data_IF_689868282785
#
_entry.id   IF_689868282785
#
_cell.length_a   1.000
_cell.length_b   1.000
_cell.length_c   1.000
_cell.angle_alpha   90.00
_cell.angle_beta   90.00
_cell.angle_gamma   90.00
#
_symmetry.space_group_name_H-M   'P 1'
#
loop_
_entity.id
_entity.type
_entity.pdbx_description
1 polymer ?
#
# COMPACT_ATOMS: atom_id res chain seq x y z
N UNK A 1 11.74 -14.93 4.65
CA UNK A 1 10.56 -15.24 4.67
C UNK A 1 9.84 -14.31 5.45
N UNK A 2 8.16 -14.10 4.91
CA UNK A 2 6.84 -13.51 4.84
C UNK A 2 6.17 -14.21 5.52
N UNK A 3 5.42 -13.61 6.83
CA UNK A 3 4.08 -14.04 7.18
C UNK A 3 3.27 -12.97 7.29
N UNK A 4 2.21 -13.67 6.99
CA UNK A 4 0.81 -12.82 7.29
C UNK A 4 0.25 -13.36 8.48
N UNK A 5 0.32 -12.88 9.66
CA UNK A 5 -0.32 -13.18 10.99
C UNK A 5 -1.95 -13.26 10.95
N UNK A 6 -2.81 -12.35 10.85
CA UNK A 6 -3.77 -11.87 10.79
C UNK A 6 -4.43 -11.49 9.26
N UNK A 7 -5.66 -11.66 9.04
CA UNK A 7 -6.55 -10.85 7.87
C UNK A 7 -7.26 -9.46 8.97
N UNK A 8 -6.84 -9.33 10.09
CA UNK A 8 -7.68 -7.93 11.01
C UNK A 8 -7.07 -6.71 9.85
N UNK A 9 -7.97 -5.76 9.91
CA UNK A 9 -7.94 -4.62 9.18
C UNK A 9 -8.87 -3.66 9.28
N UNK A 10 -8.05 -2.70 9.65
CA UNK A 10 -9.07 -1.10 10.03
C UNK A 10 -9.41 -0.47 8.76
N UNK A 11 -9.07 -0.38 7.23
CA UNK A 11 -8.98 -0.62 6.49
C UNK A 11 -10.11 -1.07 5.34
N UNK A 12 -10.79 -0.33 4.24
CA UNK A 12 -11.10 -1.17 3.37
C UNK A 12 -11.17 -0.48 1.43
N UNK A 13 -9.53 -0.60 1.55
CA UNK A 13 -9.30 -0.09 0.14
C UNK A 13 -10.08 -0.49 -0.76
N UNK A 14 -10.55 0.02 -1.83
CA UNK A 14 -11.48 -0.03 -2.87
C UNK A 14 -10.91 -1.32 -3.51
N UNK A 15 -9.82 -1.71 -4.20
CA UNK A 15 -9.59 -2.91 -4.62
C UNK A 15 -8.88 -4.36 -3.93
N UNK A 16 -9.42 -3.83 -2.17
CA UNK A 16 -9.40 -5.17 -1.27
C UNK A 16 -10.32 -5.69 -1.80
N UNK A 17 -9.73 -7.32 -0.76
CA UNK A 17 -11.29 -8.03 -0.83
C UNK A 17 -11.19 -8.68 0.37
N UNK A 18 -12.67 -9.14 0.89
CA UNK A 18 -12.59 -9.76 2.06
C UNK A 18 -11.73 -10.48 2.82
N UNK A 19 -11.11 -11.69 1.91
CA UNK A 19 -9.91 -12.50 2.79
C UNK A 19 -8.75 -12.07 2.92
N UNK A 20 -8.64 -10.22 2.88
CA UNK A 20 -7.57 -9.52 3.30
C UNK A 20 -7.85 -8.60 4.15
N UNK A 21 -9.06 -8.28 4.54
CA UNK A 21 -9.49 -7.68 5.53
C UNK A 21 -10.65 -7.69 5.95
N UNK A 22 -10.63 -7.67 7.84
CA UNK A 22 -11.80 -8.24 8.31
C UNK A 22 -13.27 -6.91 8.68
N UNK A 23 -12.72 -5.73 8.11
CA UNK A 23 -13.74 -4.75 7.63
C UNK A 23 -14.14 -4.58 6.53
N UNK A 24 -13.64 -5.30 5.59
CA UNK A 24 -14.33 -5.81 4.08
C UNK A 24 -15.30 -6.77 4.45
N UNK A 25 -14.83 -7.51 5.09
CA UNK A 25 -15.56 -9.13 4.98
C UNK A 25 -16.78 -8.82 6.02
N UNK A 26 -16.65 -7.75 7.39
CA UNK A 26 -18.37 -7.20 7.69
C UNK A 26 -18.87 -6.49 7.17
N UNK A 27 -18.64 -5.69 6.18
CA UNK A 27 -19.23 -4.81 5.53
C UNK A 27 -20.06 -5.48 4.17
N UNK A 28 -19.71 -6.57 2.91
CA UNK A 28 -20.22 -7.62 2.81
C UNK A 28 -20.56 -8.29 3.68
N UNK A 29 -20.58 -8.82 4.65
CA UNK A 29 -21.52 -9.90 5.47
C UNK A 29 -22.99 -8.85 5.98
N UNK A 30 -22.74 -8.02 6.07
CA UNK A 30 -23.54 -6.74 6.18
C UNK A 30 -24.84 -6.55 4.77
N UNK A 31 -23.98 -6.00 3.51
CA UNK A 31 -24.46 -5.54 2.48
C UNK A 31 -25.00 -6.57 1.42
N UNK A 32 -24.13 -7.94 1.64
CA UNK A 32 -23.98 -8.18 -0.02
C UNK A 32 -22.78 -7.73 -0.68
N UNK A 33 -21.99 -9.02 -1.65
CA UNK A 33 -21.19 -8.37 -2.88
C UNK A 33 -21.84 -6.94 -3.57
N UNK A 34 -20.46 -6.45 -4.11
CA UNK A 34 -20.58 -5.40 -4.81
C UNK A 34 -21.71 -5.96 -6.06
N UNK A 35 -22.09 -5.42 -7.06
CA UNK A 35 -22.86 -5.45 -8.06
C UNK A 35 -21.68 -5.58 -9.45
N UNK A 36 -20.78 -6.27 -9.08
CA UNK A 36 -20.14 -6.32 -10.13
C UNK A 36 -20.04 -7.87 -11.01
N UNK A 37 -19.17 -7.89 -12.62
CA UNK A 37 -19.62 -9.02 -12.86
C UNK A 37 -18.25 -9.82 -11.88
N UNK A 38 -17.66 -9.21 -11.90
CA UNK A 38 -16.70 -10.25 -11.06
C UNK A 38 -16.86 -10.22 -9.64
N UNK A 39 -16.77 -11.37 -8.90
CA UNK A 39 -16.72 -12.11 -7.59
C UNK A 39 -15.91 -11.85 -6.72
N UNK A 40 -14.91 -11.33 -7.19
CA UNK A 40 -13.72 -11.25 -6.00
C UNK A 40 -14.15 -10.67 -4.56
N UNK A 41 -15.05 -10.09 -4.67
CA UNK A 41 -15.40 -9.72 -2.84
C UNK A 41 -16.90 -10.08 -2.24
N UNK A 42 -17.22 -11.46 -3.25
CA UNK A 42 -17.87 -12.16 -2.28
C UNK A 42 -17.28 -13.42 -1.58
N UNK A 43 -18.10 -13.42 -0.24
CA UNK A 43 -17.69 -14.37 0.17
C UNK A 43 -17.91 -16.10 -0.12
N UNK A 44 -18.81 -16.14 -0.24
CA UNK A 44 -19.23 -17.66 -0.80
C UNK A 44 -18.10 -17.79 -2.35
N UNK A 45 -17.54 -16.88 -2.95
CA UNK A 45 -16.87 -17.62 -4.15
C UNK A 45 -15.54 -16.83 -3.46
N UNK A 46 -14.92 -16.46 -2.01
CA UNK A 46 -14.10 -16.88 -1.71
C UNK A 46 -13.97 -18.24 -0.87
N UNK A 47 -14.99 -18.15 -0.33
CA UNK A 47 -14.80 -19.73 0.43
C UNK A 47 -14.94 -21.14 -0.26
N UNK A 48 -15.88 -20.83 -1.65
CA UNK A 48 -15.69 -21.98 -2.38
C UNK A 48 -13.92 -22.05 -3.40
N UNK A 49 -13.40 -20.59 -3.39
CA UNK A 49 -12.38 -21.26 -3.70
C UNK A 49 -10.64 -20.88 -2.93
N UNK A 50 -11.48 -21.47 -1.69
CA UNK A 50 -10.49 -21.49 -0.51
C UNK A 50 -9.79 -20.64 -0.10
N UNK A 51 -9.90 -18.99 -0.37
CA UNK A 51 -9.20 -17.89 0.20
C UNK A 51 -9.65 -17.66 1.31
N UNK A 52 -10.41 -18.10 1.97
CA UNK A 52 -10.96 -17.51 3.40
C UNK A 52 -9.58 -17.84 4.35
N UNK A 53 -9.36 -16.97 5.19
CA UNK A 53 -8.24 -16.75 6.30
C UNK A 53 -9.08 -18.19 7.42
N UNK A 54 -8.02 -18.59 8.12
CA UNK A 54 -8.81 -19.08 9.31
C UNK A 54 -9.33 -17.96 10.32
N UNK A 55 -10.38 -18.39 10.45
CA UNK A 55 -11.49 -17.14 11.59
C UNK A 55 -10.32 -16.69 13.34
N UNK A 56 -10.28 -15.35 13.82
CA UNK A 56 -9.25 -15.51 14.71
C UNK A 56 -9.55 -16.28 15.79
N UNK A 57 -10.90 -16.37 16.27
CA UNK A 57 -11.21 -17.53 17.19
C UNK A 57 -10.88 -18.50 17.23
N UNK A 58 -10.00 -19.09 16.05
CA UNK A 58 -10.10 -20.34 16.40
C UNK A 58 -8.56 -20.57 16.13
N UNK A 59 -8.53 -22.00 16.64
CA UNK A 59 -7.04 -22.62 16.77
C UNK A 59 -6.11 -22.03 15.38
N UNK A 60 -5.48 -21.77 14.91
CA UNK A 60 -4.44 -21.76 13.99
C UNK A 60 -3.34 -22.71 13.75
N UNK A 61 -3.07 -23.66 13.36
CA UNK A 61 -2.28 -24.68 13.87
C UNK A 61 -0.73 -24.05 12.85
N UNK A 62 -1.14 -23.21 12.04
CA UNK A 62 0.23 -22.29 11.35
C UNK A 62 0.95 -21.92 12.03
N UNK A 63 0.40 -21.09 12.79
CA UNK A 63 0.46 -20.18 13.87
C UNK A 63 1.54 -20.71 14.87
N UNK A 64 0.73 -21.87 15.59
CA UNK A 64 1.63 -22.58 16.35
C UNK A 64 2.98 -23.27 15.68
N UNK A 65 3.07 -23.74 14.81
CA UNK A 65 3.63 -24.66 13.71
C UNK A 65 5.22 -23.35 13.87
N UNK A 66 4.63 -22.21 13.52
CA UNK A 66 5.02 -20.84 13.45
C UNK A 66 6.08 -20.62 14.85
N UNK A 67 5.67 -20.42 15.76
CA UNK A 67 5.80 -20.16 17.32
C UNK A 67 7.09 -21.19 17.65
N UNK A 68 6.46 -22.39 17.07
CA UNK A 68 7.90 -23.85 17.26
C UNK A 68 8.74 -23.47 16.91
N UNK A 69 9.11 -23.39 16.08
CA UNK A 69 9.94 -22.99 14.06
C UNK A 69 10.60 -21.57 14.72
N UNK A 70 9.89 -20.89 15.06
CA UNK A 70 10.68 -19.74 15.52
C UNK A 70 11.89 -19.31 15.98
N UNK A 71 12.62 -19.87 17.57
CA UNK A 71 13.16 -19.74 17.73
C UNK A 71 14.97 -20.39 16.86
N UNK A 72 14.42 -21.38 16.32
CA UNK A 72 15.81 -21.84 15.37
C UNK A 72 15.69 -20.99 14.03
N UNK A 73 14.75 -20.37 13.61
CA UNK A 73 14.70 -19.84 12.11
C UNK A 73 15.32 -18.65 12.41
N UNK A 74 14.90 -17.75 13.39
CA UNK A 74 15.33 -16.62 13.83
C UNK A 74 16.90 -16.37 13.56
N UNK A 75 17.87 -17.43 14.14
CA UNK A 75 19.30 -17.24 13.96
C UNK A 75 19.99 -17.26 12.76
N UNK A 76 18.84 -17.67 11.52
CA UNK A 76 19.44 -18.08 10.22
C UNK A 76 18.50 -17.21 9.02
N UNK A 77 18.00 -16.28 9.67
CA UNK A 77 16.82 -15.83 8.72
C UNK A 77 17.81 -14.68 8.66
N UNK A 78 18.23 -13.99 6.85
CA UNK A 78 18.44 -12.34 5.91
C UNK A 78 17.47 -11.70 6.23
N UNK A 79 16.60 -11.93 5.87
CA UNK A 79 15.20 -11.46 5.43
C UNK A 79 13.59 -12.01 5.95
N UNK A 80 13.12 -11.00 7.13
CA UNK A 80 11.68 -11.43 7.63
C UNK A 80 10.85 -10.18 7.46
N UNK A 81 9.89 -10.52 7.03
CA UNK A 81 8.78 -9.66 6.52
C UNK A 81 7.23 -9.91 7.17
N UNK A 82 6.95 -9.10 8.02
CA UNK A 82 5.70 -9.12 9.08
C UNK A 82 4.33 -8.40 7.41
N UNK A 83 3.40 -9.34 7.00
CA UNK A 83 2.35 -8.95 6.36
C UNK A 83 0.98 -9.03 6.83
N UNK A 84 -0.02 -8.60 6.14
CA UNK A 84 -1.22 -9.12 6.61
C UNK A 84 -2.35 -8.56 6.22
N UNK A 85 -3.60 -8.05 6.79
CA UNK A 85 -4.44 -6.61 6.85
C UNK A 85 -3.84 -5.79 7.15
N UNK A 86 -3.44 -5.54 8.57
CA UNK A 86 -2.82 -4.67 9.43
C UNK A 86 -2.11 -5.16 10.70
N UNK A 87 -0.34 -5.27 10.56
CA UNK A 87 0.10 -5.92 11.10
C UNK A 87 0.27 -5.42 12.54
N UNK A 88 -0.02 -4.05 12.99
CA UNK A 88 0.45 -3.66 14.09
C UNK A 88 -1.07 -3.92 14.87
N UNK A 89 -2.14 -4.29 14.43
CA UNK A 89 -3.30 -5.08 15.02
C UNK A 89 -3.24 -6.68 15.61
N UNK A 90 -2.19 -7.06 14.92
CA UNK A 90 -1.76 -8.49 15.07
C UNK A 90 -0.94 -8.94 16.55
N UNK A 91 -1.44 -9.29 17.69
CA UNK A 91 -0.56 -9.16 18.51
C UNK A 91 0.74 -10.35 18.64
N UNK A 92 0.83 -11.19 17.54
CA UNK A 92 2.33 -11.54 16.90
C UNK A 92 2.79 -11.18 16.25
N UNK A 93 2.73 -9.58 15.68
CA UNK A 93 3.61 -8.83 15.66
C UNK A 93 4.51 -8.07 16.59
N UNK A 94 3.93 -7.59 17.79
CA UNK A 94 4.40 -7.45 19.05
C UNK A 94 5.34 -8.31 19.44
N UNK A 95 5.05 -9.51 19.19
CA UNK A 95 5.90 -10.52 19.91
C UNK A 95 7.43 -11.27 19.49
N UNK A 96 6.79 -11.11 18.18
CA UNK A 96 8.24 -10.74 17.31
C UNK A 96 9.09 -9.55 17.41
N UNK A 97 8.81 -8.47 17.54
CA UNK A 97 9.53 -7.21 18.13
C UNK A 97 10.69 -7.79 19.66
N UNK A 98 9.39 -8.49 20.30
CA UNK A 98 9.79 -8.52 21.93
C UNK A 98 10.55 -9.27 21.81
N UNK A 99 10.85 -10.58 21.04
CA UNK A 99 11.04 -11.57 20.87
C UNK A 99 12.74 -11.07 20.39
N UNK A 100 13.03 -10.43 19.08
CA UNK A 100 14.35 -9.91 19.03
C UNK A 100 14.43 -9.01 19.77
N UNK A 101 14.20 -8.02 20.56
CA UNK A 101 14.87 -7.37 21.66
C UNK A 101 15.15 -7.69 22.81
N UNK A 102 14.60 -8.93 23.19
CA UNK A 102 14.97 -9.82 24.21
C UNK A 102 16.42 -10.62 24.13
N UNK A 103 16.56 -10.95 22.60
CA UNK A 103 17.70 -11.90 22.50
C UNK A 103 18.90 -11.79 23.04
N UNK A 104 19.48 -12.58 23.98
CA UNK A 104 20.87 -12.34 24.18
C UNK A 104 21.79 -12.16 23.15
N UNK A 105 21.57 -12.73 21.92
CA UNK A 105 22.66 -13.08 20.88
C UNK A 105 21.57 -12.11 19.75
N UNK A 106 21.61 -10.85 19.34
CA UNK A 106 21.34 -10.14 18.09
C UNK A 106 21.78 -10.98 16.89
N UNK A 107 20.10 -11.27 15.72
CA UNK A 107 20.79 -11.34 14.46
C UNK A 107 21.03 -10.40 13.47
N UNK A 108 22.54 -9.83 13.44
CA UNK A 108 22.49 -8.49 12.80
C UNK A 108 22.84 -8.78 11.49
N UNK A 109 22.59 -10.10 10.50
CA UNK A 109 22.24 -10.05 9.31
C UNK A 109 20.68 -9.72 8.96
N UNK A 110 19.95 -9.97 10.23
CA UNK A 110 18.53 -9.69 9.56
C UNK A 110 17.67 -8.48 9.03
N UNK A 111 17.54 -8.31 7.80
CA UNK A 111 16.59 -7.39 7.17
C UNK A 111 15.48 -7.50 7.61
N UNK A 112 14.73 -6.97 8.76
CA UNK A 112 13.33 -6.88 9.75
C UNK A 112 12.54 -6.07 8.69
N UNK A 113 11.28 -6.43 8.55
CA UNK A 113 10.02 -5.57 7.19
C UNK A 113 9.44 -5.51 7.62
N UNK A 114 7.99 -4.65 8.16
CA UNK A 114 6.75 -4.52 8.25
C UNK A 114 6.32 -3.75 7.35
N UNK A 115 4.67 -4.20 7.02
CA UNK A 115 4.13 -3.54 6.11
C UNK A 115 3.07 -3.06 7.45
N UNK A 116 2.60 -1.62 7.32
CA UNK A 116 1.96 -1.08 8.56
C UNK A 116 0.88 0.16 7.23
N UNK A 117 -0.17 0.46 7.61
CA UNK A 117 -1.00 1.65 6.86
C UNK A 117 -0.86 2.82 7.24
N UNK A 118 -0.19 2.98 8.47
CA UNK A 118 0.41 3.89 9.77
C UNK A 118 -1.11 4.53 10.01
N UNK A 119 -2.24 3.77 10.13
CA UNK A 119 -3.83 4.20 10.46
C UNK A 119 -4.21 3.81 11.07
N UNK A 120 -3.42 3.23 12.37
CA UNK A 120 -3.90 3.15 13.62
C UNK A 120 -4.03 3.46 14.43
N UNK A 121 -4.94 3.39 15.65
CA UNK A 121 -4.82 4.43 16.88
C UNK A 121 -2.91 4.62 17.86
N UNK A 122 -2.77 5.77 17.98
CA UNK A 122 -1.76 6.46 17.89
C UNK A 122 -0.45 5.77 19.28
N UNK A 123 -1.30 5.18 20.06
CA UNK A 123 -0.44 4.37 20.87
C UNK A 123 0.05 3.20 20.20
N UNK A 124 -0.74 2.42 19.25
CA UNK A 124 0.20 1.42 18.29
C UNK A 124 1.35 2.14 17.74
N UNK A 125 1.47 3.41 17.49
CA UNK A 125 2.25 4.03 16.42
C UNK A 125 3.78 4.55 17.31
N UNK A 126 3.17 4.86 18.93
CA UNK A 126 4.50 4.99 19.58
C UNK A 126 4.81 4.25 20.16
N UNK A 127 4.36 2.97 20.19
CA UNK A 127 4.73 1.50 20.72
C UNK A 127 5.57 1.30 19.53
N UNK A 128 5.50 0.78 18.42
CA UNK A 128 5.93 1.01 17.44
C UNK A 128 7.46 1.41 17.40
N UNK A 129 7.00 3.08 17.53
CA UNK A 129 8.58 3.96 17.44
C UNK A 129 9.20 3.32 18.36
N UNK A 130 8.95 3.03 19.93
CA UNK A 130 9.65 2.75 20.80
C UNK A 130 10.16 1.13 20.74
N UNK A 131 9.63 0.40 20.16
CA UNK A 131 10.14 -0.57 20.01
C UNK A 131 11.50 -0.95 18.77
N UNK A 132 11.16 0.13 18.03
CA UNK A 132 11.90 -0.33 16.64
C UNK A 132 13.06 1.13 16.96
N UNK A 133 12.71 2.00 17.99
CA UNK A 133 14.06 2.60 18.54
C UNK A 133 15.50 2.17 19.10
N UNK A 134 14.27 0.90 20.34
CA UNK A 134 15.35 0.12 20.87
C UNK A 134 15.93 -1.16 19.96
N UNK A 135 15.57 -1.32 19.13
CA UNK A 135 16.30 -2.24 17.96
C UNK A 135 17.25 -1.87 17.45
N UNK A 136 17.27 -0.43 16.86
CA UNK A 136 17.98 0.25 16.72
C UNK A 136 19.24 0.83 17.16
N UNK A 137 18.99 1.30 18.46
CA UNK A 137 20.17 1.91 19.25
C UNK A 137 21.22 0.67 19.74
N UNK A 138 20.22 -0.53 19.89
CA UNK A 138 20.92 -1.36 20.49
C UNK A 138 21.54 -2.74 19.28
N UNK A 139 21.48 -2.15 18.16
CA UNK A 139 21.98 -2.79 16.67
C UNK A 139 21.65 -4.18 16.98
N UNK A 140 20.42 -4.50 17.21
CA UNK A 140 19.78 -5.80 17.08
C UNK A 140 19.58 -6.57 15.45
N UNK A 141 19.81 -5.77 14.59
CA UNK A 141 18.97 -6.41 13.15
C UNK A 141 20.03 -5.55 12.15
N UNK A 142 20.24 -5.95 10.67
CA UNK A 142 20.89 -5.39 9.91
C UNK A 142 20.57 -4.14 9.32
N UNK A 143 18.97 -4.08 9.26
CA UNK A 143 18.37 -3.58 8.56
C UNK A 143 16.45 -3.23 8.96
N UNK A 144 16.04 -2.02 8.93
CA UNK A 144 14.74 -1.92 9.71
C UNK A 144 13.71 -1.46 8.27
N UNK A 145 13.06 -1.64 7.56
CA UNK A 145 12.07 -1.62 6.87
C UNK A 145 10.82 -1.07 6.76
N UNK A 146 10.26 -0.40 7.53
CA UNK A 146 8.79 -0.03 7.08
C UNK A 146 7.96 -0.02 5.95
N UNK A 147 7.35 -1.07 5.27
CA UNK A 147 6.80 -0.38 3.96
C UNK A 147 5.29 -0.13 4.37
N UNK A 148 5.08 0.92 3.96
CA UNK A 148 3.39 1.72 4.13
C UNK A 148 3.00 2.46 3.04
N UNK A 149 1.52 2.42 2.80
CA UNK A 149 0.74 2.33 1.63
C UNK A 149 -0.10 3.49 1.23
N UNK A 150 -0.21 4.28 0.07
CA UNK A 150 -0.92 5.54 0.07
C UNK A 150 -0.73 5.67 -1.41
N UNK A 151 -2.21 5.54 -2.12
CA UNK A 151 -2.37 5.54 -3.60
C UNK A 151 -2.12 6.80 -4.69
N UNK A 152 -2.60 8.01 -3.86
CA UNK A 152 -2.79 9.72 -4.41
C UNK A 152 -2.60 10.57 -3.29
N UNK A 153 -2.99 12.05 -3.46
CA UNK A 153 -2.72 12.46 -2.37
C UNK A 153 -4.09 13.39 -1.61
N UNK A 154 -4.32 13.50 -0.45
CA UNK A 154 -5.01 14.01 0.18
C UNK A 154 -6.99 13.34 0.54
N UNK A 155 -7.82 14.06 0.39
CA UNK A 155 -9.26 13.40 0.11
C UNK A 155 -9.27 12.21 -0.68
N UNK A 156 -9.01 12.40 -1.96
CA UNK A 156 -8.47 11.11 -2.75
C UNK A 156 -8.46 9.64 -2.06
N UNK A 157 -7.12 9.76 -1.27
CA UNK A 157 -6.45 8.82 -0.69
C UNK A 157 -7.32 8.34 -0.13
N UNK A 158 -8.20 9.27 1.06
CA UNK A 158 -8.92 8.36 1.43
C UNK A 158 -10.28 8.14 1.20
N UNK A 159 -10.80 8.17 -0.19
CA UNK A 159 -11.85 7.50 -0.56
C UNK A 159 -11.07 6.15 -1.47
N UNK A 160 -10.15 6.29 -1.27
CA UNK A 160 -8.93 5.16 -2.57
C UNK A 160 -9.50 3.74 -1.42
N UNK A 161 -8.37 4.31 -0.12
CA UNK A 161 -8.11 3.71 1.70
C UNK A 161 -8.91 3.72 2.67
N UNK A 162 -10.87 3.54 2.12
CA UNK A 162 -11.55 4.24 3.10
C UNK A 162 -10.92 3.55 4.38
N UNK A 163 -11.42 4.38 5.44
CA UNK A 163 -10.65 4.18 6.88
C UNK A 163 -8.99 5.04 6.95
N UNK A 164 -8.69 5.47 6.01
CA UNK A 164 -7.62 5.85 5.87
C UNK A 164 -8.41 7.89 6.86
N UNK A 165 -6.94 8.48 6.86
CA UNK A 165 -7.31 10.47 7.33
C UNK A 165 -5.77 10.13 6.70
N UNK A 166 -5.92 10.73 5.57
CA UNK A 166 -4.46 11.05 4.92
C UNK A 166 -3.39 12.31 6.21
N UNK A 167 -4.05 13.25 6.24
CA UNK A 167 -3.41 13.98 7.29
C UNK A 167 -2.62 13.51 8.66
N UNK A 168 -3.33 12.41 9.04
CA UNK A 168 -2.73 11.51 10.21
C UNK A 168 -2.04 10.65 10.17
N UNK A 169 -2.40 10.36 8.67
CA UNK A 169 -1.04 9.07 8.32
C UNK A 169 0.25 9.85 7.82
N UNK A 170 0.07 11.14 7.46
CA UNK A 170 1.17 11.54 6.92
C UNK A 170 1.88 12.46 7.89
N UNK A 171 1.27 12.90 9.11
CA UNK A 171 1.79 13.08 10.48
C UNK A 171 2.21 11.87 11.05
N UNK A 172 1.85 10.99 11.13
CA UNK A 172 2.64 9.48 11.67
C UNK A 172 4.10 8.73 10.87
N UNK A 173 3.66 9.32 9.54
CA UNK A 173 5.01 8.78 8.63
C UNK A 173 6.36 9.72 9.31
N UNK A 174 5.47 11.38 9.46
CA UNK A 174 6.63 11.94 9.25
C UNK A 174 7.23 11.90 11.26
N UNK A 175 6.09 11.18 11.84
CA UNK A 175 6.85 11.17 13.15
C UNK A 175 7.86 9.97 13.42
N UNK A 176 7.31 8.93 12.46
CA UNK A 176 8.13 7.64 12.57
C UNK A 176 9.49 7.89 12.04
N UNK A 177 10.01 8.96 10.65
CA UNK A 177 11.07 9.73 10.17
C UNK A 177 12.27 10.33 10.78
N UNK A 178 11.12 11.03 11.82
CA UNK A 178 11.93 11.69 12.70
C UNK A 178 12.70 11.32 14.14
N UNK A 179 11.79 9.71 14.55
CA UNK A 179 11.99 9.24 15.66
C UNK A 179 13.17 8.39 15.25
N UNK A 180 13.29 7.77 14.47
CA UNK A 180 14.38 6.75 13.84
C UNK A 180 15.55 7.13 13.02
N UNK A 181 16.58 6.61 13.16
CA UNK A 181 17.96 7.31 12.72
C UNK A 181 18.06 6.62 10.95
N UNK A 182 18.21 5.47 11.63
CA UNK A 182 18.23 3.89 10.63
C UNK A 182 17.47 3.58 9.61
N UNK A 183 15.81 3.97 9.89
CA UNK A 183 15.00 2.96 8.97
C UNK A 183 14.33 3.68 7.75
N UNK A 184 14.29 3.08 7.07
CA UNK A 184 13.97 2.97 5.91
C UNK A 184 12.43 3.04 5.22
N UNK A 185 11.86 3.85 5.10
CA UNK A 185 10.42 3.73 4.76
C UNK A 185 10.04 3.79 3.23
N UNK A 186 9.64 2.30 2.59
CA UNK A 186 8.86 2.22 1.46
C UNK A 186 7.31 2.50 1.22
N UNK A 187 7.11 3.72 0.41
CA UNK A 187 5.76 4.45 0.26
C UNK A 187 4.96 3.39 -0.73
N UNK A 188 4.47 2.29 -0.32
CA UNK A 188 3.96 1.53 -1.67
C UNK A 188 2.74 2.11 -2.41
N UNK A 189 2.51 2.44 -3.87
CA UNK A 189 1.28 2.82 -4.34
C UNK A 189 1.06 2.10 -5.14
N UNK A 190 0.06 1.29 -4.60
CA UNK A 190 -1.16 0.84 -5.95
C UNK A 190 -1.38 1.58 -6.61
N UNK A 191 -0.71 1.80 -7.90
CA UNK A 191 -1.48 3.26 -8.10
C UNK A 191 -2.23 2.28 -9.00
N UNK A 192 -3.52 3.02 -9.35
CA UNK A 192 -4.64 2.46 -10.03
C UNK A 192 -5.98 3.84 -10.93
N UNK A 193 -6.59 3.71 -11.03
CA UNK A 193 -7.63 4.73 -12.39
C UNK A 193 -7.45 5.69 -11.36
N UNK A 194 -7.98 5.67 -10.02
CA UNK A 194 -8.46 6.66 -9.18
C UNK A 194 -6.86 7.27 -8.78
N UNK A 195 -5.86 7.27 -8.83
CA UNK A 195 -4.54 7.76 -8.42
C UNK A 195 -4.15 8.22 -9.25
N UNK A 196 -4.38 8.52 -11.14
CA UNK A 196 -4.06 9.65 -11.81
C UNK A 196 -4.59 10.82 -11.82
N UNK A 197 -5.42 10.98 -11.43
CA UNK A 197 -5.79 12.61 -11.34
C UNK A 197 -4.83 13.65 -10.27
N UNK A 198 -4.45 12.73 -9.41
CA UNK A 198 -3.55 13.74 -8.18
C UNK A 198 -2.65 12.61 -7.63
N UNK A 199 -2.13 12.39 -8.54
CA UNK A 199 -0.50 11.54 -8.34
C UNK A 199 1.11 12.66 -7.83
N UNK A 200 0.74 13.52 -9.03
CA UNK A 200 1.84 14.69 -8.87
C UNK A 200 2.12 14.85 -7.73
N UNK A 201 0.80 15.72 -6.66
CA UNK A 201 1.45 16.25 -5.66
C UNK A 201 2.12 15.27 -4.79
N UNK A 202 1.80 13.83 -4.49
CA UNK A 202 2.05 12.33 -4.12
C UNK A 202 3.85 12.11 -4.14
N UNK A 203 4.17 12.75 -5.40
CA UNK A 203 5.31 12.65 -5.78
C UNK A 203 6.22 14.31 -5.65
N UNK A 204 5.84 15.35 -5.78
CA UNK A 204 5.92 16.30 -4.78
C UNK A 204 6.97 16.33 -3.50
N UNK A 205 5.84 15.71 -2.32
CA UNK A 205 5.68 15.77 -1.43
C UNK A 205 6.82 14.29 -0.55
N UNK A 206 6.65 13.65 -1.43
CA UNK A 206 7.78 12.24 -1.35
C UNK A 206 8.99 12.55 -1.78
N UNK A 207 9.13 13.64 -2.61
CA UNK A 207 10.62 13.96 -2.95
C UNK A 207 11.06 14.94 -1.90
N UNK A 208 9.75 16.03 -1.41
CA UNK A 208 10.13 16.94 0.13
C UNK A 208 10.60 15.77 1.40
N UNK A 209 10.02 15.13 1.57
CA UNK A 209 10.52 13.87 2.58
C UNK A 209 11.99 13.10 2.11
N UNK A 210 12.71 13.02 0.96
CA UNK A 210 13.38 12.56 0.75
C UNK A 210 14.56 13.42 1.40
N UNK A 211 14.72 14.82 0.76
CA UNK A 211 15.45 15.64 0.93
C UNK A 211 16.08 16.17 2.80
N UNK A 212 14.17 16.47 3.19
CA UNK A 212 14.33 16.49 4.68
C UNK A 212 14.84 15.16 5.53
N UNK A 213 14.95 14.37 5.45
CA UNK A 213 15.28 12.39 6.14
C UNK A 213 16.88 12.22 5.23
N UNK A 214 17.61 12.81 4.48
CA UNK A 214 18.34 12.62 4.00
C UNK A 214 19.78 12.71 4.96
N UNK A 215 20.69 11.30 4.60
CA UNK A 215 21.81 11.00 5.88
C UNK A 215 22.51 10.36 5.13
N UNK A 216 23.95 10.58 5.56
CA UNK A 216 24.78 9.90 4.51
C UNK A 216 25.32 8.59 5.43
N UNK A 217 24.53 8.49 6.55
CA UNK A 217 25.16 7.29 7.53
C UNK A 217 23.78 6.21 7.84
N UNK A 218 23.01 6.31 6.41
CA UNK A 218 21.76 5.64 6.22
C UNK A 218 22.43 4.72 4.90
N UNK A 219 22.42 3.41 5.11
CA UNK A 219 22.74 2.66 4.52
C UNK A 219 22.32 2.74 2.96
N UNK A 220 21.14 3.23 2.76
CA UNK A 220 21.08 3.69 1.00
C UNK A 220 20.97 5.13 0.91
N UNK A 221 21.85 5.96 1.89
CA UNK A 221 21.41 7.78 1.78
C UNK A 221 20.22 8.13 1.95
N UNK A 222 18.93 7.33 1.39
CA UNK A 222 17.60 7.71 1.60
C UNK A 222 16.95 7.02 2.92
N UNK A 223 16.17 7.65 3.27
CA UNK A 223 15.19 7.50 4.24
C UNK A 223 14.11 6.71 3.28
N UNK A 224 13.35 7.48 2.86
CA UNK A 224 12.18 6.96 1.78
C UNK A 224 12.30 6.55 0.23
N UNK A 225 11.53 5.88 0.18
CA UNK A 225 11.15 4.96 -1.31
C UNK A 225 10.20 5.36 -2.12
N UNK A 226 9.37 5.74 -3.11
CA UNK A 226 7.97 5.34 -3.63
C UNK A 226 8.09 4.58 -4.67
N UNK A 227 7.36 3.65 -4.35
CA UNK A 227 7.04 2.09 -5.05
C UNK A 227 5.80 2.55 -5.89
N UNK A 228 5.67 2.41 -6.96
CA UNK A 228 4.84 3.18 -7.86
C UNK A 228 4.28 1.57 -8.60
N UNK A 229 3.67 0.59 -7.71
CA UNK A 229 3.03 -0.40 -8.68
C UNK A 229 1.97 -0.28 -8.83
N UNK A 230 1.83 -0.65 -10.56
CA UNK A 230 0.40 -0.61 -10.94
C UNK A 230 -0.70 -1.91 -10.60
N UNK A 231 -1.83 -1.59 -10.39
CA UNK A 231 -2.78 -2.56 -9.85
C UNK A 231 -3.05 -3.57 -11.04
N UNK A 232 -3.20 -4.46 -11.07
CA UNK A 232 -3.66 -5.74 -11.73
C UNK A 232 -4.99 -6.19 -12.15
N UNK A 233 -5.25 -5.90 -10.96
CA UNK A 233 -6.83 -6.45 -10.25
C UNK A 233 -7.34 -6.15 -8.37
N UNK A 234 -8.57 -5.61 -8.94
CA UNK A 234 -9.85 -5.82 -9.85
C UNK A 234 -9.24 -5.05 -11.25
N UNK A 235 -9.93 -5.78 -12.61
CA UNK A 235 -9.59 -5.01 -13.65
C UNK A 235 -10.09 -3.41 -13.64
N UNK A 236 -11.10 -3.86 -13.25
CA UNK A 236 -12.08 -2.18 -13.21
C UNK A 236 -11.32 -1.48 -12.38
N UNK A 237 -10.44 -1.48 -11.71
CA UNK A 237 -9.70 -0.11 -11.15
C UNK A 237 -8.43 -0.06 -11.77
N UNK A 238 -8.43 -0.68 -12.86
CA UNK A 238 -6.79 -0.16 -13.35
C UNK A 238 -6.64 0.74 -13.82
N UNK A 239 -5.70 1.09 -14.15
CA UNK A 239 -5.33 2.70 -15.10
C UNK A 239 -5.87 2.35 -16.49
N UNK A 240 -6.19 0.87 -16.86
CA UNK A 240 -6.12 0.45 -18.35
C UNK A 240 -7.95 0.99 -18.97
N UNK A 241 -8.82 0.91 -18.02
CA UNK A 241 -10.23 1.30 -18.03
C UNK A 241 -10.18 2.92 -18.57
N UNK A 242 -9.15 3.85 -18.18
CA UNK A 242 -9.60 5.38 -18.55
C UNK A 242 -9.21 5.42 -20.12
N UNK A 243 -10.08 6.58 -20.83
CA UNK A 243 -9.95 6.97 -21.48
C UNK A 243 -8.25 7.37 -21.98
N UNK A 244 -7.99 7.30 -23.10
CA UNK A 244 -6.64 7.69 -23.57
C UNK A 244 -6.07 9.50 -23.54
N UNK A 245 -6.80 9.82 -22.84
CA UNK A 245 -6.72 11.40 -23.21
C UNK A 245 -6.26 11.44 -21.61
N UNK A 246 -5.76 10.61 -20.30
CA UNK A 246 -4.95 10.39 -19.57
C UNK A 246 -3.82 10.08 -19.79
N UNK A 247 -3.48 9.31 -21.00
CA UNK A 247 -2.38 9.34 -20.92
C UNK A 247 -1.31 10.47 -20.98
N UNK A 248 -1.42 11.43 -21.32
CA UNK A 248 -1.22 12.69 -21.02
C UNK A 248 -0.47 12.77 -19.69
N UNK A 249 -1.30 13.15 -18.27
CA UNK A 249 -1.71 12.61 -17.01
C UNK A 249 -0.26 12.18 -16.81
N UNK A 250 -0.16 11.05 -17.06
CA UNK A 250 0.80 9.63 -16.76
C UNK A 250 1.98 10.15 -17.13
N UNK A 251 2.52 10.58 -18.39
CA UNK A 251 3.77 10.70 -19.05
C UNK A 251 4.35 11.98 -18.10
N UNK A 252 3.12 13.39 -17.88
CA UNK A 252 4.07 14.46 -17.19
C UNK A 252 4.14 13.52 -15.46
N UNK A 253 3.55 12.42 -15.39
CA UNK A 253 3.88 12.54 -13.87
C UNK A 253 5.56 11.53 -13.85
N UNK A 254 5.46 10.74 -14.97
CA UNK A 254 6.47 10.30 -15.53
C UNK A 254 8.00 11.20 -15.34
N UNK A 255 7.49 12.32 -15.83
CA UNK A 255 8.61 13.14 -16.01
C UNK A 255 9.27 13.90 -15.25
N UNK A 256 8.14 14.24 -14.31
CA UNK A 256 8.16 14.76 -13.05
C UNK A 256 9.31 14.26 -11.85
N UNK A 257 9.09 12.92 -12.18
CA UNK A 257 9.98 11.84 -11.47
C UNK A 257 11.59 12.10 -12.01
N UNK A 258 11.44 11.79 -13.29
CA UNK A 258 12.87 12.14 -14.16
C UNK A 258 13.21 13.65 -13.66
N UNK A 259 12.33 14.10 -13.77
CA UNK A 259 13.00 16.18 -13.30
C UNK A 259 13.79 15.86 -12.24
N UNK A 260 13.32 15.34 -11.15
CA UNK A 260 13.84 15.26 -9.78
C UNK A 260 14.68 14.41 -9.85
N UNK A 261 15.14 13.55 -10.44
CA UNK A 261 16.15 12.89 -9.99
C UNK A 261 17.66 14.01 -10.83
N UNK A 262 17.00 14.39 -11.95
CA UNK A 262 18.14 15.12 -12.77
C UNK A 262 19.01 16.40 -12.03
N UNK A 263 17.65 17.18 -11.57
CA UNK A 263 17.81 18.27 -10.05
C UNK A 263 18.78 17.91 -9.42
N UNK A 264 18.88 16.52 -8.96
CA UNK A 264 19.22 16.48 -7.92
C UNK A 264 21.49 16.53 -7.95
N UNK A 265 21.60 15.71 -9.59
CA UNK A 265 22.51 15.34 -10.17
C UNK A 265 23.53 16.41 -10.38
N UNK A 266 22.60 18.05 -10.44
CA UNK A 266 23.88 19.13 -11.23
C UNK A 266 23.72 19.73 -10.21
N UNK A 267 23.04 20.06 -8.78
CA UNK A 267 23.26 21.16 -8.15
C UNK A 267 24.01 20.61 -6.65
N UNK A 268 24.11 18.72 -6.69
CA UNK A 268 25.01 18.52 -5.35
C UNK A 268 25.82 17.29 -5.48
N UNK A 269 26.14 17.83 -6.65
CA UNK A 269 27.86 16.51 -7.21
C UNK A 269 27.06 15.13 -6.40
N UNK A 270 25.76 14.85 -6.87
CA UNK A 270 25.78 13.26 -6.65
C UNK A 270 25.26 13.03 -4.90
N UNK A 271 25.05 13.72 -4.10
CA UNK A 271 25.29 13.64 -2.48
C UNK A 271 23.55 13.73 -2.09
N UNK A 272 22.44 14.24 -2.61
CA UNK A 272 21.27 14.26 -2.02
C UNK A 272 20.38 13.33 -2.78
N UNK A 273 19.18 12.79 -2.22
CA UNK A 273 18.50 11.47 -3.07
C UNK A 273 17.40 12.07 -3.99
N UNK A 274 17.57 12.41 -4.71
CA UNK A 274 16.72 12.42 -6.02
C UNK A 274 15.27 11.23 -5.41
N UNK A 275 14.93 10.62 -6.89
CA UNK A 275 13.88 9.48 -7.22
C UNK A 275 15.00 8.35 -7.86
N UNK A 276 15.89 7.04 -7.15
CA UNK A 276 16.27 6.04 -8.21
C UNK A 276 15.77 5.98 -9.37
N UNK A 277 16.87 5.18 -10.25
CA UNK A 277 16.85 4.42 -11.07
C UNK A 277 14.79 3.29 -10.85
N UNK A 278 15.26 2.83 -10.15
CA UNK A 278 14.11 1.44 -9.78
C UNK A 278 12.74 2.24 -9.81
N UNK A 279 12.87 3.65 -8.74
CA UNK A 279 11.34 4.25 -8.41
C UNK A 279 10.88 5.21 -10.15
N UNK A 280 12.22 5.72 -11.22
CA UNK A 280 12.01 6.12 -12.29
C UNK A 280 11.15 5.29 -13.18
N UNK A 281 11.64 3.47 -13.41
CA UNK A 281 11.42 2.66 -14.28
C UNK A 281 10.08 2.09 -13.77
N UNK A 282 9.57 2.06 -12.19
CA UNK A 282 8.30 1.72 -11.74
C UNK A 282 6.94 2.78 -12.21
N UNK A 283 7.38 3.75 -12.33
CA UNK A 283 6.32 4.47 -12.72
C UNK A 283 5.96 4.40 -14.18
N UNK A 284 7.16 4.21 -15.15
CA UNK A 284 7.74 4.44 -16.84
C UNK A 284 6.83 3.19 -17.23
N UNK A 285 7.21 2.47 -16.49
CA UNK A 285 5.69 0.77 -16.50
C UNK A 285 4.94 1.43 -16.45
N UNK A 286 3.64 2.16 -15.88
CA UNK A 286 2.58 2.41 -15.44
C UNK A 286 2.03 2.96 -16.98
N UNK A 287 2.74 3.94 -17.52
CA UNK A 287 2.21 4.20 -19.45
C UNK A 287 2.26 2.92 -20.28
N UNK A 288 3.13 1.94 -20.34
CA UNK A 288 3.06 1.10 -20.72
C UNK A 288 2.62 -0.30 -20.47
N UNK A 289 1.78 -0.17 -19.13
CA UNK A 289 0.86 -1.02 -18.66
C UNK A 289 -0.71 -0.04 -19.17
N UNK A 290 -1.16 0.68 -19.38
CA UNK A 290 -2.09 1.13 -19.39
C UNK A 290 -2.31 1.52 -20.76
N UNK A 291 -0.96 1.57 -21.86
CA UNK A 291 -0.99 1.51 -23.79
C UNK A 291 -0.63 0.40 -23.75
N UNK A 292 -0.84 -1.43 -22.98
CA UNK A 292 -0.57 -2.54 -23.49
C UNK A 292 -2.22 -2.88 -23.81
N UNK A 293 -2.05 -3.04 -25.32
CA UNK A 293 -2.98 -3.33 -26.34
C UNK A 293 -4.31 -4.23 -26.05
N UNK A 294 -5.30 -3.87 -25.44
CA UNK A 294 -6.71 -4.60 -25.45
C UNK A 294 -7.07 -4.54 -26.98
N UNK A 295 -6.39 -4.54 -28.00
CA UNK A 295 -6.74 -4.89 -29.38
C UNK A 295 -7.31 -6.16 -29.39
N UNK A 296 -8.72 -6.50 -30.16
CA UNK A 296 -9.85 -7.31 -30.24
C UNK A 296 -10.58 -7.94 -28.63
N UNK A 297 -10.19 -6.79 -27.74
CA UNK A 297 -10.89 -6.45 -26.21
C UNK A 297 -11.97 -5.88 -26.22
N UNK A 298 -12.76 -4.99 -27.13
CA UNK A 298 -13.52 -3.66 -26.71
C UNK A 298 -14.64 -3.74 -25.79
N UNK A 299 -15.15 -5.59 -26.21
CA UNK A 299 -16.12 -5.71 -25.02
C UNK A 299 -15.48 -6.24 -23.60
N UNK A 300 -14.85 -6.71 -23.35
CA UNK A 300 -13.88 -6.88 -22.16
C UNK A 300 -13.83 -5.41 -21.44
N UNK A 301 -13.24 -4.40 -22.08
CA UNK A 301 -13.11 -3.04 -21.94
C UNK A 301 -14.18 -2.37 -21.18
N UNK A 302 -15.58 -2.54 -22.21
CA UNK A 302 -17.10 -2.08 -21.82
C UNK A 302 -17.42 -2.72 -20.38
N UNK A 303 -17.29 -4.01 -20.21
CA UNK A 303 -17.04 -4.90 -19.24
C UNK A 303 -16.54 -4.30 -18.02
N UNK A 304 -15.48 -3.95 -18.22
CA UNK A 304 -14.51 -3.62 -17.06
C UNK A 304 -15.05 -1.80 -17.06
N UNK A 305 -15.90 -0.98 -17.65
CA UNK A 305 -16.14 0.55 -17.40
C UNK A 305 -17.35 -0.12 -17.04
N UNK A 306 -18.33 -0.99 -16.92
CA UNK A 306 -19.47 -1.16 -16.17
C UNK A 306 -18.90 -1.61 -15.01
N UNK A 307 -18.13 -2.36 -14.44
CA UNK A 307 -18.06 -2.70 -13.10
C UNK A 307 -17.22 -1.28 -12.01
N UNK A 308 -16.81 -0.50 -12.93
CA UNK A 308 -16.11 0.59 -12.37
C UNK A 308 -17.48 1.28 -12.22
N UNK A 309 -18.33 1.98 -12.91
CA UNK A 309 -19.43 2.59 -12.73
C UNK A 309 -20.56 1.76 -11.49
N UNK A 310 -20.66 0.31 -11.37
CA UNK A 310 -21.50 -0.29 -10.28
C UNK A 310 -20.41 -0.58 -9.13
N UNK A 311 -19.20 -0.53 -9.37
CA UNK A 311 -19.04 -0.68 -7.81
C UNK A 311 -18.26 0.45 -6.87
N UNK A 312 -18.07 2.00 -7.79
CA UNK A 312 -18.37 2.90 -7.20
C UNK A 312 -19.88 3.31 -6.94
N UNK A 313 -20.93 3.13 -7.54
CA UNK A 313 -21.97 3.83 -7.01
C UNK A 313 -22.42 2.66 -5.72
N UNK A 314 -21.97 1.98 -5.86
CA UNK A 314 -22.20 0.79 -4.29
C UNK A 314 -21.47 1.48 -3.25
N UNK A 315 -20.05 1.86 -3.23
CA UNK A 315 -19.03 2.12 -3.16
C UNK A 315 -19.52 3.72 -2.29
N UNK A 316 -20.03 4.69 -3.01
CA UNK A 316 -20.52 5.77 -2.16
C UNK A 316 -21.72 5.36 -1.72
N UNK A 317 -22.38 4.75 -1.51
CA UNK A 317 -24.56 4.13 -0.95
C UNK A 317 -23.96 3.79 0.12
N UNK A 318 -22.82 2.78 0.17
CA UNK A 318 -22.20 1.82 1.76
C UNK A 318 -21.62 2.67 2.63
N UNK A 319 -20.52 3.63 1.89
CA UNK A 319 -19.89 4.47 2.78
C UNK A 319 -20.25 6.45 2.99
N UNK A 320 -21.58 6.39 1.98
CA UNK A 320 -21.83 7.71 2.95
C UNK A 320 -20.32 8.76 1.61
N UNK A 321 -20.11 8.29 0.43
CA UNK A 321 -18.78 8.82 -0.05
C UNK A 321 -19.85 9.69 -1.46
N UNK A 322 -18.73 10.45 -1.92
CA UNK A 322 -19.44 11.30 -3.48
C UNK A 322 -18.54 10.79 -4.32
N UNK A 323 -18.32 10.18 -5.26
CA UNK A 323 -17.32 10.03 -6.10
C UNK A 323 -17.25 11.42 -6.77
N UNK A 324 -18.09 11.77 -7.07
CA UNK A 324 -17.66 13.21 -8.49
C UNK A 324 -17.24 14.31 -7.66
N UNK A 325 -17.66 14.72 -6.54
CA UNK A 325 -17.10 15.15 -5.39
C UNK A 325 -15.22 14.90 -4.92
N UNK A 326 -14.99 13.91 -4.96
CA UNK A 326 -14.25 13.32 -4.94
C UNK A 326 -13.14 13.13 -5.73
N UNK A 327 -13.64 13.21 -6.69
CA UNK A 327 -12.81 12.93 -8.17
C UNK A 327 -13.22 13.84 -9.05
N UNK A 328 -13.50 15.58 -9.34
CA UNK A 328 -14.49 15.56 -10.39
C UNK A 328 -13.90 16.18 -11.63
N UNK A 329 -12.37 15.72 -11.57
CA UNK A 329 -11.86 15.49 -12.80
C UNK A 329 -12.12 13.66 -13.99
N UNK A 330 -12.47 13.01 -13.10
CA UNK A 330 -13.15 11.97 -13.74
C UNK A 330 -14.70 11.68 -13.72
N UNK A 331 -14.95 12.72 -13.35
CA UNK A 331 -17.05 12.61 -13.42
C UNK A 331 -17.26 12.43 -14.43
N UNK A 332 -16.87 12.64 -15.85
CA UNK A 332 -17.74 12.69 -16.91
C UNK A 332 -17.14 11.45 -17.22
N UNK A 333 -16.19 10.46 -17.21
CA UNK A 333 -15.59 8.96 -17.46
C UNK A 333 -16.64 8.28 -16.45
N UNK A 334 -16.59 8.91 -15.27
CA UNK A 334 -17.48 7.95 -13.92
C UNK A 334 -18.91 7.75 -14.73
N UNK A 335 -19.73 9.07 -15.33
CA UNK A 335 -21.30 9.14 -16.04
C UNK A 335 -21.49 8.18 -16.68
N UNK A 336 -20.06 8.34 -17.74
CA UNK A 336 -20.42 7.11 -19.04
C UNK A 336 -20.41 5.95 -18.62
N UNK A 337 -19.52 5.75 -17.89
CA UNK A 337 -19.45 3.97 -17.08
C UNK A 337 -20.90 3.68 -16.77
N UNK A 338 -21.69 4.43 -16.11
CA UNK A 338 -22.80 4.28 -15.37
C UNK A 338 -23.70 4.34 -16.57
N UNK A 339 -24.05 4.66 -17.55
CA UNK A 339 -24.56 4.47 -18.96
C UNK A 339 -24.54 3.46 -19.84
N UNK A 340 -23.34 2.47 -19.31
CA UNK A 340 -23.29 1.31 -20.28
C UNK A 340 -23.70 0.19 -19.59
N UNK A 341 -25.08 -0.42 -20.42
CA UNK A 341 -25.78 -1.41 -20.24
C UNK A 341 -24.91 -3.00 -20.96
N UNK A 342 -24.97 -4.12 -20.18
CA UNK A 342 -24.63 -5.25 -20.34
C UNK A 342 -25.50 -6.15 -21.39
#
# INVERSE_FOLDING_TARGET
VEVAFSNACNFKCSYCAPAFSTTWMDEIKKHGAYPTTDKFNSLDYNRAENKMPIPQRELNPYKEAFWKWWPDLYHDLHTFRITGGEPLLAKDTWKVLDYIIEQKEPNKKLNLSINSNLGVPDNLIDNLIEKLKRIEDEDRVNELIIFTSVDTWGPQADYIRNGLEFNRFWDNLNKLLSSLDKVVVTIMSTYNALSVPNYRPLIHNVYDLKQQYFSEDRYWSSAVFLDSSYLRFPQHQTVQVLPDIWNQEIIKQAQLVDYYSVLWGAEYQNKMPGYSDVEIQKIKRIYDWKTATWEGKEQQVLQQRYNFGKMFQEHDKRRGTDFRKTFPELADFYNDCLEIKL
#
